data_IF_405573622830
#
_entry.id   IF_405573622830
#
_cell.length_a   1.000
_cell.length_b   1.000
_cell.length_c   1.000
_cell.angle_alpha   90.00
_cell.angle_beta   90.00
_cell.angle_gamma   90.00
#
_symmetry.space_group_name_H-M   'P 1'
#
loop_
_entity.id
_entity.type
_entity.pdbx_description
1 polymer ?
#
# COMPACT_ATOMS: atom_id res chain seq x y z
N UNK A 1 -8.80 20.57 -11.76
CA UNK A 1 -8.98 19.49 -10.83
C UNK A 1 -8.58 18.54 -11.89
N UNK A 2 -7.44 17.15 -11.44
CA UNK A 2 -7.42 16.15 -12.32
C UNK A 2 -8.58 14.79 -11.90
N UNK A 3 -8.93 14.65 -12.78
CA UNK A 3 -10.26 13.73 -12.61
C UNK A 3 -10.12 12.53 -12.11
N UNK A 4 -8.78 12.23 -12.26
CA UNK A 4 -8.37 11.16 -11.39
C UNK A 4 -8.42 10.95 -10.16
N UNK A 5 -7.96 12.59 -9.73
CA UNK A 5 -7.69 12.84 -8.41
C UNK A 5 -9.45 12.96 -7.88
N UNK A 6 -10.10 13.67 -8.58
CA UNK A 6 -11.85 13.88 -8.36
C UNK A 6 -12.41 11.93 -7.96
N UNK A 7 -12.37 11.40 -8.76
CA UNK A 7 -12.09 10.01 -8.68
C UNK A 7 -11.75 9.02 -7.91
N UNK A 8 -10.84 9.32 -7.40
CA UNK A 8 -10.00 8.06 -6.04
C UNK A 8 -10.91 9.41 -4.96
N UNK A 9 -10.85 10.50 -4.74
CA UNK A 9 -11.65 11.18 -3.41
C UNK A 9 -13.05 10.75 -3.12
N UNK A 10 -13.72 10.78 -4.29
CA UNK A 10 -14.75 10.14 -4.23
C UNK A 10 -14.92 9.02 -3.61
N UNK A 11 -14.12 7.74 -4.03
CA UNK A 11 -13.92 6.38 -4.20
C UNK A 11 -13.95 6.25 -2.03
N UNK A 12 -12.85 7.29 -1.70
CA UNK A 12 -12.27 7.42 -0.39
C UNK A 12 -12.98 7.90 0.38
N UNK A 13 -14.49 8.78 0.14
CA UNK A 13 -15.20 9.47 0.95
C UNK A 13 -15.93 8.16 1.51
N UNK A 14 -16.45 7.50 0.36
CA UNK A 14 -17.56 6.26 0.22
C UNK A 14 -16.95 5.09 1.20
N UNK A 15 -15.80 5.23 1.54
CA UNK A 15 -14.97 4.30 2.28
C UNK A 15 -14.44 4.52 3.37
N UNK A 16 -15.06 6.05 4.10
CA UNK A 16 -14.72 6.56 4.98
C UNK A 16 -13.26 6.85 5.43
N UNK A 17 -12.81 7.34 4.33
CA UNK A 17 -11.05 7.43 4.48
C UNK A 17 -10.47 8.38 4.35
N UNK A 18 -11.82 9.57 3.71
CA UNK A 18 -10.97 10.77 3.22
C UNK A 18 -11.12 11.94 4.75
N UNK A 19 -10.35 11.68 5.53
CA UNK A 19 -10.28 12.56 6.85
C UNK A 19 -9.52 12.68 7.30
N UNK A 20 -8.86 14.40 8.00
CA UNK A 20 -7.70 14.56 8.28
C UNK A 20 -6.40 14.94 7.20
N UNK A 21 -5.43 15.29 7.85
CA UNK A 21 -4.56 15.94 7.33
C UNK A 21 -3.54 15.21 6.26
N UNK A 22 -3.64 13.84 6.30
CA UNK A 22 -3.29 12.80 5.43
C UNK A 22 -3.57 12.52 4.24
N UNK A 23 -4.75 13.39 4.04
CA UNK A 23 -5.30 13.14 2.61
C UNK A 23 -4.75 12.99 1.52
N UNK A 24 -3.85 13.76 1.08
CA UNK A 24 -2.93 14.37 0.25
C UNK A 24 -1.93 13.48 0.22
N UNK A 25 -1.45 12.53 1.09
CA UNK A 25 -0.32 11.77 1.00
C UNK A 25 -0.82 10.24 0.55
N UNK A 26 -1.70 9.69 0.91
CA UNK A 26 -2.71 8.78 0.43
C UNK A 26 -3.57 8.58 -0.90
N UNK A 27 -3.82 9.53 -1.04
CA UNK A 27 -4.37 10.07 -2.74
C UNK A 27 -3.25 9.74 -3.48
N UNK A 28 -2.23 10.54 -3.31
CA UNK A 28 -1.11 10.23 -4.36
C UNK A 28 -0.44 9.00 -4.24
N UNK A 29 -0.51 8.39 -3.39
CA UNK A 29 -0.31 6.75 -3.38
C UNK A 29 -1.47 5.99 -4.62
N UNK A 30 -2.56 6.30 -3.66
CA UNK A 30 -3.93 5.72 -4.91
C UNK A 30 -4.25 6.22 -6.25
N UNK A 31 -3.77 7.39 -6.13
CA UNK A 31 -3.36 7.84 -7.95
C UNK A 31 -2.26 6.71 -8.69
N UNK A 32 -1.62 6.83 -8.11
CA UNK A 32 -0.02 5.61 -8.21
C UNK A 32 -0.23 4.38 -8.97
N UNK A 33 -0.77 3.97 -7.52
CA UNK A 33 -1.58 2.50 -8.09
C UNK A 33 -2.58 2.03 -9.45
N UNK A 34 -3.74 3.29 -9.34
CA UNK A 34 -4.25 3.44 -9.76
C UNK A 34 -3.87 3.77 -11.52
N UNK A 35 -3.23 4.42 -11.42
CA UNK A 35 -2.31 4.27 -12.62
C UNK A 35 -1.25 3.20 -13.43
N UNK A 36 -0.43 2.66 -12.15
CA UNK A 36 0.39 1.77 -12.80
C UNK A 36 0.09 -0.06 -12.75
N UNK A 37 -1.25 -0.17 -11.83
CA UNK A 37 -1.77 -1.84 -11.54
C UNK A 37 -3.48 -1.60 -11.81
N UNK A 38 -3.58 -0.70 -12.24
CA UNK A 38 -5.58 -0.72 -12.58
C UNK A 38 -6.03 -0.24 -13.81
N UNK A 39 -4.82 0.92 -14.71
CA UNK A 39 -5.13 1.26 -15.97
C UNK A 39 -6.10 2.38 -15.68
N UNK A 40 -6.18 3.21 -14.44
CA UNK A 40 -7.23 4.09 -13.98
C UNK A 40 -9.11 3.37 -14.06
N UNK A 41 -9.12 2.10 -13.78
CA UNK A 41 -10.05 1.59 -13.46
C UNK A 41 -10.28 1.12 -11.51
N UNK A 42 -9.50 1.72 -10.76
CA UNK A 42 -9.29 1.01 -9.47
C UNK A 42 -10.91 1.94 -9.00
N UNK A 43 -11.21 0.81 -8.16
CA UNK A 43 -12.46 0.45 -7.41
C UNK A 43 -12.38 0.62 -6.07
N UNK A 44 -13.90 0.62 -5.36
CA UNK A 44 -14.03 0.35 -3.85
C UNK A 44 -13.27 -0.96 -3.65
N UNK A 45 -13.69 -1.82 -3.58
CA UNK A 45 -13.29 -3.12 -3.74
C UNK A 45 -11.78 -3.13 -3.56
N UNK A 46 -11.28 -2.57 -4.86
CA UNK A 46 -9.58 -2.55 -4.93
C UNK A 46 -9.22 -2.31 -3.54
N UNK A 47 -9.25 -0.66 -3.30
CA UNK A 47 -9.09 0.32 -2.49
C UNK A 47 -9.15 -0.60 -0.91
N UNK A 48 -10.29 -1.72 -0.96
CA UNK A 48 -10.14 -2.04 0.56
C UNK A 48 -9.42 -3.85 0.44
N UNK A 49 -9.43 -4.06 -0.81
CA UNK A 49 -8.56 -5.23 -0.62
C UNK A 49 -6.98 -5.20 -0.41
N UNK A 50 -6.44 -3.80 -0.45
CA UNK A 50 -5.08 -3.06 -0.70
C UNK A 50 -4.60 -2.23 0.26
N UNK A 51 -5.64 -1.42 0.29
CA UNK A 51 -4.96 -0.25 1.10
C UNK A 51 -4.36 -0.19 2.83
N UNK A 52 -3.46 -0.48 2.94
CA UNK A 52 -3.29 -0.55 4.51
C UNK A 52 -2.59 0.63 5.06
N UNK A 53 -2.52 1.81 4.25
CA UNK A 53 -2.26 2.84 5.26
C UNK A 53 -2.66 3.78 6.54
N UNK A 54 -1.75 3.94 7.46
CA UNK A 54 -2.51 4.43 8.77
C UNK A 54 -1.38 3.58 9.58
N UNK A 55 -1.77 3.46 11.47
CA UNK A 55 -0.74 3.28 12.16
C UNK A 55 -0.72 1.79 12.17
N UNK A 56 0.78 1.29 12.52
CA UNK A 56 0.82 -0.50 12.44
C UNK A 56 0.75 -0.76 10.96
N UNK A 57 0.99 0.37 9.89
CA UNK A 57 0.78 -0.32 8.67
C UNK A 57 2.59 -0.73 8.03
N UNK A 58 3.24 -0.61 8.84
CA UNK A 58 4.89 -1.42 8.75
C UNK A 58 5.18 -0.81 7.53
N UNK A 59 5.28 0.87 7.51
CA UNK A 59 5.75 1.59 6.31
C UNK A 59 4.74 0.73 4.94
N UNK A 60 3.80 0.26 4.48
CA UNK A 60 3.40 -0.05 3.91
C UNK A 60 2.08 0.60 3.39
N UNK A 61 1.57 1.20 2.15
CA UNK A 61 0.49 1.90 2.21
C UNK A 61 -0.29 1.07 1.27
N UNK A 62 0.19 0.24 0.57
CA UNK A 62 -1.15 -0.65 -0.44
C UNK A 62 -0.28 -1.68 -0.53
N UNK A 63 -0.97 -3.16 -0.52
CA UNK A 63 -0.36 -4.37 -1.38
C UNK A 63 -1.57 -4.87 -2.50
N UNK A 64 -0.62 -4.89 -3.58
CA UNK A 64 -1.06 -5.00 -5.03
C UNK A 64 -0.15 -6.46 -4.95
N UNK A 65 -1.65 -7.65 -5.43
CA UNK A 65 -0.81 -8.93 -6.10
C UNK A 65 -1.20 -9.47 -7.41
N UNK A 66 -0.64 -9.61 -8.08
CA UNK A 66 -1.39 -10.58 -9.23
C UNK A 66 -0.72 -12.33 -8.50
N UNK A 67 -0.88 -13.10 -9.59
CA UNK A 67 -0.90 -14.42 -8.93
C UNK A 67 0.69 -14.91 -8.60
N UNK A 68 1.21 -14.22 -9.06
CA UNK A 68 3.00 -14.46 -8.94
C UNK A 68 3.67 -13.77 -7.96
N UNK A 69 3.19 -12.69 -8.08
CA UNK A 69 3.83 -10.90 -6.59
C UNK A 69 3.12 -10.30 -6.02
N UNK A 70 3.66 -10.08 -5.22
CA UNK A 70 3.10 -9.52 -3.98
C UNK A 70 3.56 -8.55 -4.05
N UNK A 71 3.12 -7.13 -4.36
CA UNK A 71 4.24 -5.90 -4.29
C UNK A 71 3.34 -4.81 -3.04
N UNK A 72 4.41 -4.77 -2.09
CA UNK A 72 4.17 -3.67 -0.93
C UNK A 72 4.73 -2.60 -0.97
N UNK A 73 3.45 -1.38 -1.56
CA UNK A 73 3.90 -0.31 -2.05
C UNK A 73 3.87 0.54 -0.86
N UNK A 74 4.71 1.75 -1.06
CA UNK A 74 4.60 2.74 0.06
C UNK A 74 4.72 3.99 -0.93
N UNK A 75 3.81 5.16 -0.68
CA UNK A 75 3.83 6.58 -1.72
C UNK A 75 4.34 7.61 -0.92
N UNK A 76 5.63 8.31 -1.40
CA UNK A 76 5.84 9.40 -1.19
C UNK A 76 5.60 11.00 -1.52
N UNK A 77 4.88 11.13 -1.87
CA UNK A 77 4.88 12.86 -2.81
C UNK A 77 6.21 13.96 -2.16
N UNK A 78 6.83 13.81 -1.31
CA UNK A 78 7.64 14.63 -1.60
C UNK A 78 8.34 15.03 -2.47
N UNK A 79 8.97 15.73 -2.62
CA UNK A 79 9.80 16.52 -4.01
C UNK A 79 11.13 16.47 -3.64
N UNK A 80 11.93 16.07 -2.60
CA UNK A 80 13.50 16.17 -1.81
C UNK A 80 13.50 15.01 -1.29
N UNK A 81 13.56 13.28 -1.36
CA UNK A 81 13.48 12.31 -1.08
C UNK A 81 15.34 12.42 -1.53
N UNK A 82 15.58 11.97 -0.47
CA UNK A 82 17.47 11.70 0.03
C UNK A 82 17.74 10.07 -0.33
N UNK A 83 19.03 9.84 -0.51
CA UNK A 83 18.88 8.27 -0.40
C UNK A 83 18.71 7.94 0.63
N UNK A 84 19.12 8.41 1.64
CA UNK A 84 18.35 7.74 3.09
C UNK A 84 17.33 7.41 3.74
N UNK A 85 16.40 8.78 2.58
CA UNK A 85 15.13 8.59 2.92
C UNK A 85 14.29 7.12 2.30
N UNK A 86 14.94 6.88 1.23
CA UNK A 86 14.40 6.06 0.16
C UNK A 86 15.29 4.38 0.90
N UNK A 87 16.27 4.65 1.48
CA UNK A 87 16.74 3.30 1.98
C UNK A 87 15.99 3.38 3.47
N UNK A 88 15.69 4.18 3.85
CA UNK A 88 14.68 3.99 5.42
C UNK A 88 13.49 3.34 4.89
N UNK A 89 12.66 3.96 3.48
CA UNK A 89 11.64 3.10 3.39
C UNK A 89 11.36 1.68 2.93
N UNK A 90 12.68 1.34 2.21
CA UNK A 90 12.88 -0.19 1.87
C UNK A 90 13.27 -1.07 3.08
N UNK A 91 13.93 -0.40 3.88
CA UNK A 91 14.48 -0.78 5.19
C UNK A 91 13.33 -1.09 6.03
N UNK A 92 12.14 -0.35 6.29
CA UNK A 92 11.28 -0.94 7.17
C UNK A 92 10.34 -1.79 6.31
N UNK A 93 9.92 -1.80 5.29
CA UNK A 93 9.28 -2.27 4.37
C UNK A 93 10.10 -4.28 4.77
N UNK A 94 10.94 -4.11 4.16
CA UNK A 94 12.30 -5.80 4.88
C UNK A 94 11.63 -6.02 6.55
N UNK A 95 12.07 -5.13 7.05
CA UNK A 95 11.49 -5.59 8.05
C UNK A 95 10.23 -6.39 8.78
N UNK A 96 9.62 -5.32 8.11
CA UNK A 96 8.26 -5.81 8.09
C UNK A 96 7.67 -7.17 7.49
N UNK A 97 8.34 -7.61 6.57
CA UNK A 97 8.06 -8.61 5.66
C UNK A 97 8.74 -10.03 6.83
N UNK A 98 10.03 -9.43 7.37
CA UNK A 98 10.61 -10.65 8.28
C UNK A 98 10.01 -11.25 9.33
N UNK A 99 9.54 -9.87 9.68
CA UNK A 99 8.36 -10.18 11.08
C UNK A 99 7.43 -10.94 10.90
N UNK A 100 7.02 -10.61 9.69
CA UNK A 100 5.66 -11.58 9.21
C UNK A 100 6.13 -13.55 9.36
N UNK A 101 7.34 -13.70 8.22
CA UNK A 101 8.12 -14.48 8.30
C UNK A 101 8.16 -15.04 9.16
N UNK A 102 8.75 -14.62 10.55
CA UNK A 102 8.95 -15.00 11.98
C UNK A 102 7.42 -14.92 12.46
N UNK A 103 6.56 -14.66 12.42
CA UNK A 103 5.42 -14.71 12.87
C UNK A 103 5.63 -13.70 14.27
N UNK A 104 6.26 -12.74 13.70
CA UNK A 104 6.44 -11.76 14.87
C UNK A 104 5.41 -10.18 14.41
N UNK A 105 4.35 -10.59 14.48
CA UNK A 105 3.53 -9.54 13.79
C UNK A 105 2.42 -8.50 14.62
N UNK A 106 2.85 -8.92 15.99
CA UNK A 106 1.83 -8.28 16.92
C UNK A 106 1.62 -6.82 16.95
N UNK A 107 3.01 -6.19 16.89
CA UNK A 107 3.22 -4.64 16.69
C UNK A 107 2.14 -3.88 14.91
N UNK A 108 1.78 -4.64 14.58
CA UNK A 108 0.86 -4.56 13.03
C UNK A 108 -0.27 -4.43 13.03
N UNK A 109 -1.12 -3.17 12.37
CA UNK A 109 -2.48 -3.11 12.22
C UNK A 109 -3.38 -4.55 11.79
N UNK A 110 -4.74 -4.65 12.65
CA UNK A 110 -5.52 -5.58 12.52
C UNK A 110 -5.24 -5.83 10.35
N UNK A 111 -5.70 -4.63 10.29
CA UNK A 111 -6.02 -4.46 8.87
C UNK A 111 -4.52 -4.97 7.63
N UNK A 112 -3.88 -4.32 8.37
CA UNK A 112 -1.86 -4.56 7.57
C UNK A 112 -2.35 -6.68 7.71
N UNK A 113 -2.78 -7.09 8.75
CA UNK A 113 -2.51 -8.57 8.98
C UNK A 113 -3.12 -8.97 8.18
N UNK A 114 -4.33 -8.95 7.81
CA UNK A 114 -5.25 -9.31 7.57
C UNK A 114 -5.26 -9.46 5.68
N UNK A 115 -4.89 -7.97 5.11
CA UNK A 115 -4.60 -8.15 3.94
C UNK A 115 -2.92 -8.67 2.91
N UNK A 116 -2.34 -8.29 4.39
CA UNK A 116 -0.88 -9.19 3.76
C UNK A 116 -0.87 -11.06 3.48
N UNK A 117 -1.49 -10.66 5.03
CA UNK A 117 -1.97 -12.34 4.67
C UNK A 117 -2.79 -12.89 3.48
N UNK A 118 -3.93 -12.50 3.05
CA UNK A 118 -4.76 -12.49 1.93
C UNK A 118 -3.72 -12.64 1.11
N UNK A 119 -3.15 -11.62 0.80
CA UNK A 119 -2.82 -11.72 -0.43
C UNK A 119 -1.30 -12.50 -0.67
N UNK A 120 -0.41 -12.61 0.33
CA UNK A 120 0.69 -14.09 0.43
C UNK A 120 0.07 -15.30 0.37
N UNK A 121 -1.41 -15.13 0.90
CA UNK A 121 -2.56 -16.85 0.71
C UNK A 121 -2.23 -17.37 -0.13
N UNK A 122 -2.55 -16.17 -1.32
CA UNK A 122 -2.87 -16.22 -2.94
C UNK A 122 -1.80 -16.48 -4.13
N UNK A 123 -0.54 -16.28 -3.25
CA UNK A 123 0.67 -16.46 -5.00
C UNK A 123 0.35 -17.85 -4.43
N UNK A 124 1.25 -18.06 -5.97
CA UNK A 124 1.31 -19.79 -6.03
C UNK A 124 2.50 -19.96 -5.72
N UNK A 125 3.32 -20.89 -5.79
CA UNK A 125 3.84 -21.91 -4.92
C UNK A 125 5.31 -21.12 -4.95
N UNK A 126 5.82 -20.41 -5.91
CA UNK A 126 7.31 -19.06 -5.86
C UNK A 126 6.76 -17.80 -5.45
N UNK A 127 6.68 -17.59 -4.20
CA UNK A 127 6.41 -16.79 -2.92
C UNK A 127 7.07 -15.58 -3.54
N UNK A 128 7.11 -14.71 -4.46
CA UNK A 128 7.39 -13.65 -4.89
C UNK A 128 7.03 -12.28 -4.56
N UNK A 129 8.08 -11.32 -3.56
CA UNK A 129 7.60 -9.80 -3.17
C UNK A 129 8.37 -9.06 -3.52
N UNK A 130 8.58 -7.89 -3.99
CA UNK A 130 8.39 -6.78 -4.60
C UNK A 130 8.42 -5.59 -3.77
N UNK A 131 9.40 -4.96 -3.58
CA UNK A 131 8.98 -3.41 -2.83
C UNK A 131 8.61 -2.41 -3.65
N UNK A 132 8.05 -1.67 -3.68
CA UNK A 132 7.92 -0.44 -4.41
C UNK A 132 7.44 0.85 -3.92
N UNK A 133 8.38 2.12 -4.47
CA UNK A 133 8.19 3.16 -3.85
C UNK A 133 7.69 4.35 -4.95
N UNK A 134 6.86 4.79 -4.74
CA UNK A 134 6.75 5.90 -6.03
C UNK A 134 6.55 7.12 -5.20
#
# INVERSE_FOLDING_TARGET
MDQRKEKILSLCQDLNLAEGKQTDEYLFTLEMVDLFYYKGNIGKIDIKTGFTDGTGDGGIDFIYTDDEVMYLIQGKSSENLTIEDISNVFYKIKNTVENFENESYAQYSKKLKSIYKNAYDGLDNDKNIEFVLF
#
